data_IF_738793457648
#
_entry.id   IF_738793457648
#
_cell.length_a   1.000
_cell.length_b   1.000
_cell.length_c   1.000
_cell.angle_alpha   90.00
_cell.angle_beta   90.00
_cell.angle_gamma   90.00
#
_symmetry.space_group_name_H-M   'P 1'
#
loop_
_entity.id
_entity.type
_entity.pdbx_description
1 polymer ?
#
# COMPACT_ATOMS: atom_id res chain seq x y z
N UNK A 1 30.57 -13.79 6.86
CA UNK A 1 29.53 -13.31 7.02
C UNK A 1 29.41 -12.01 7.85
N UNK A 2 30.03 -11.54 9.10
CA UNK A 2 29.59 -10.76 9.70
C UNK A 2 29.91 -9.12 9.05
N UNK A 3 30.75 -9.05 8.28
CA UNK A 3 30.86 -7.63 7.12
C UNK A 3 29.48 -8.29 6.25
N UNK A 4 29.26 -8.61 5.73
CA UNK A 4 27.76 -8.92 4.38
C UNK A 4 26.77 -8.82 5.15
N UNK A 5 26.55 -8.69 6.62
CA UNK A 5 25.10 -8.35 7.42
C UNK A 5 25.35 -7.29 7.55
N UNK A 6 26.74 -6.53 8.37
CA UNK A 6 27.10 -5.27 8.36
C UNK A 6 26.65 -4.01 7.20
N UNK A 7 27.08 -4.34 6.19
CA UNK A 7 26.38 -4.00 5.03
C UNK A 7 25.44 -3.97 4.59
N UNK A 8 24.56 -5.09 4.53
CA UNK A 8 22.81 -5.30 4.94
C UNK A 8 21.98 -4.43 5.85
N UNK A 9 22.76 -4.60 7.37
CA UNK A 9 21.85 -3.54 7.94
C UNK A 9 22.13 -2.08 7.93
N UNK A 10 22.73 -1.83 7.31
CA UNK A 10 23.32 0.03 7.06
C UNK A 10 22.44 0.15 5.72
N UNK A 11 22.00 -0.72 4.82
CA UNK A 11 21.50 -0.32 3.53
C UNK A 11 19.56 -0.41 4.10
N UNK A 12 19.49 -1.49 5.27
CA UNK A 12 18.28 -1.25 5.94
C UNK A 12 17.68 0.29 6.47
N UNK A 13 18.81 0.59 6.83
CA UNK A 13 18.98 1.70 7.97
C UNK A 13 18.48 3.12 7.06
N UNK A 14 19.32 2.64 5.94
CA UNK A 14 19.20 3.98 5.15
C UNK A 14 17.77 3.94 4.61
N UNK A 15 17.52 3.06 3.91
CA UNK A 15 16.10 2.57 3.62
C UNK A 15 14.72 2.90 4.34
N UNK A 16 15.06 2.57 5.75
CA UNK A 16 14.23 3.01 6.70
C UNK A 16 13.96 4.54 6.82
N UNK A 17 14.70 5.15 6.43
CA UNK A 17 14.94 6.61 6.57
C UNK A 17 14.55 7.49 5.38
N UNK A 18 14.30 6.67 3.82
CA UNK A 18 14.16 7.39 3.15
C UNK A 18 12.50 7.08 2.85
N UNK A 19 12.02 6.02 3.71
CA UNK A 19 10.94 5.56 3.50
C UNK A 19 9.93 6.56 4.67
N UNK A 20 10.61 7.23 5.24
CA UNK A 20 10.23 7.93 6.90
C UNK A 20 10.11 9.64 6.14
N UNK A 21 10.99 9.85 5.23
CA UNK A 21 10.99 11.23 4.80
C UNK A 21 10.02 11.02 3.75
N UNK A 22 9.82 9.96 2.72
CA UNK A 22 8.57 10.09 1.80
C UNK A 22 7.40 10.26 1.99
N UNK A 23 7.13 9.19 3.02
CA UNK A 23 5.40 9.58 4.08
C UNK A 23 5.66 10.37 5.07
N UNK A 24 6.53 11.20 5.78
CA UNK A 24 6.47 11.90 6.49
C UNK A 24 4.75 13.22 6.08
N UNK A 25 4.27 13.82 7.11
CA UNK A 25 2.95 14.80 6.64
C UNK A 25 1.89 13.79 6.05
N UNK A 26 2.01 12.70 6.00
CA UNK A 26 1.00 11.35 5.81
C UNK A 26 0.62 10.55 7.32
N UNK A 27 0.78 10.99 8.43
CA UNK A 27 0.00 10.51 9.22
C UNK A 27 -0.64 10.33 9.21
N UNK A 28 -1.90 8.93 9.73
CA UNK A 28 -3.00 8.71 9.66
C UNK A 28 -3.94 8.13 8.47
N UNK A 29 -2.97 8.81 7.13
CA UNK A 29 -3.63 8.69 5.62
C UNK A 29 -4.36 6.98 5.70
N UNK A 30 -4.90 6.74 5.12
CA UNK A 30 -6.09 5.72 4.88
C UNK A 30 -5.75 5.52 2.97
N UNK A 31 -5.08 3.97 2.88
CA UNK A 31 -5.33 3.53 1.57
C UNK A 31 -5.99 2.19 1.75
N UNK A 32 -6.77 2.08 0.70
CA UNK A 32 -7.12 0.74 0.26
C UNK A 32 -6.16 -0.10 -0.52
N UNK A 33 -6.18 -1.20 0.29
CA UNK A 33 -5.17 -2.39 -0.89
C UNK A 33 -6.57 -3.97 -1.01
N UNK A 34 -6.29 -4.26 -1.85
CA UNK A 34 -7.00 -5.59 -2.28
C UNK A 34 -7.00 -6.84 -1.27
N UNK A 35 -5.43 -6.75 -0.98
CA UNK A 35 -4.71 -7.76 -0.01
C UNK A 35 -4.04 -7.34 0.73
N UNK A 36 -4.64 -7.90 1.89
CA UNK A 36 -3.54 -7.01 2.93
C UNK A 36 -1.98 -7.01 3.40
N UNK A 37 -1.61 -6.87 2.66
CA UNK A 37 0.32 -7.66 2.56
C UNK A 37 0.84 -5.93 3.07
N UNK A 38 0.28 -5.11 3.67
CA UNK A 38 1.34 -3.72 3.82
C UNK A 38 1.49 -3.61 5.16
N UNK A 39 0.26 -4.32 6.48
CA UNK A 39 -0.10 -4.19 7.61
C UNK A 39 1.23 -3.38 8.09
N UNK A 40 2.07 -3.98 8.18
CA UNK A 40 3.26 -3.79 9.02
C UNK A 40 4.58 -2.49 8.58
N UNK A 41 4.42 -2.25 7.18
CA UNK A 41 4.77 -0.98 6.69
C UNK A 41 3.90 0.07 7.29
N UNK A 42 2.55 -0.09 6.76
CA UNK A 42 1.36 1.09 7.44
C UNK A 42 1.67 1.06 8.89
N UNK A 43 1.83 0.06 9.78
CA UNK A 43 2.17 0.36 11.16
C UNK A 43 3.50 1.13 11.43
N UNK A 44 4.40 0.81 10.93
CA UNK A 44 6.04 1.64 11.61
C UNK A 44 6.02 2.76 10.64
N UNK A 45 5.19 3.65 9.47
CA UNK A 45 5.41 4.76 9.32
C UNK A 45 3.85 5.51 9.31
N UNK A 46 2.98 4.80 10.45
CA UNK A 46 2.18 5.42 10.41
C UNK A 46 0.75 5.81 9.59
N UNK A 47 0.67 5.12 8.72
CA UNK A 47 -0.67 4.85 7.93
C UNK A 47 -1.72 3.73 8.17
N UNK A 48 -2.93 3.83 7.53
CA UNK A 48 -3.98 2.85 7.82
C UNK A 48 -4.39 2.29 6.67
N UNK A 49 -4.18 0.82 6.53
CA UNK A 49 -4.67 0.41 5.54
C UNK A 49 -6.37 -0.55 5.71
N UNK A 50 -6.77 -0.07 4.70
CA UNK A 50 -8.11 -0.50 4.48
C UNK A 50 -8.39 -2.04 3.32
N UNK A 51 -8.40 -3.06 4.02
CA UNK A 51 -8.15 -4.26 3.23
C UNK A 51 -9.83 -4.50 2.56
N UNK A 52 -9.76 -5.03 1.03
CA UNK A 52 -10.56 -5.41 0.64
C UNK A 52 -10.96 -6.56 0.64
N UNK A 53 -10.09 -7.74 0.59
CA UNK A 53 -10.30 -9.10 0.72
C UNK A 53 -9.73 -9.43 2.07
N UNK A 54 -10.66 -9.79 2.55
CA UNK A 54 -10.59 -10.91 4.18
C UNK A 54 -10.25 -12.53 4.10
N UNK A 55 -9.19 -13.12 4.45
CA UNK A 55 -8.87 -14.55 4.45
C UNK A 55 -8.50 -15.14 3.14
N UNK A 56 -8.52 -14.57 2.20
CA UNK A 56 -8.62 -15.38 0.75
C UNK A 56 -9.20 -15.45 0.12
N UNK A 57 -10.48 -14.96 0.65
CA UNK A 57 -11.74 -15.26 -0.48
C UNK A 57 -12.04 -13.45 -1.06
N UNK A 58 -12.75 -13.76 -2.38
CA UNK A 58 -13.15 -12.77 -3.22
C UNK A 58 -14.28 -11.91 -2.14
N UNK A 59 -14.13 -10.54 -2.17
CA UNK A 59 -15.30 -9.85 -1.35
C UNK A 59 -16.72 -9.97 -1.92
N UNK A 60 -17.67 -10.22 -1.30
CA UNK A 60 -18.91 -10.40 -1.44
C UNK A 60 -19.18 -8.80 -2.00
N UNK A 61 -20.52 -8.33 -2.97
CA UNK A 61 -20.77 -7.11 -3.20
C UNK A 61 -21.71 -6.17 -1.95
N UNK A 62 -21.84 -7.00 -0.91
CA UNK A 62 -21.89 -6.29 0.21
C UNK A 62 -20.98 -5.63 1.03
N UNK A 63 -19.68 -6.20 0.65
CA UNK A 63 -18.08 -5.98 1.72
C UNK A 63 -17.57 -4.31 0.20
N UNK A 64 -17.51 -5.09 -0.83
CA UNK A 64 -17.59 -4.05 -1.61
C UNK A 64 -18.05 -2.36 -1.70
N UNK A 65 -19.44 -2.69 -1.51
CA UNK A 65 -20.22 -1.65 -1.28
C UNK A 65 -19.76 -0.95 0.11
N UNK A 66 -19.55 -1.55 0.79
CA UNK A 66 -18.74 -0.85 2.51
C UNK A 66 -17.47 -0.53 2.12
N UNK A 67 -16.62 -0.96 1.75
CA UNK A 67 -15.51 -0.18 1.48
C UNK A 67 -15.92 1.04 0.31
N UNK A 68 -16.01 0.97 -0.61
CA UNK A 68 -16.60 2.04 -1.69
C UNK A 68 -17.19 3.08 -1.01
N UNK A 69 -18.17 3.19 0.26
CA UNK A 69 -18.65 3.87 1.00
C UNK A 69 -18.20 4.67 2.23
N UNK A 70 -16.81 3.59 2.35
CA UNK A 70 -16.08 4.18 3.36
C UNK A 70 -14.82 5.07 2.73
N UNK A 71 -14.50 5.01 1.80
CA UNK A 71 -13.64 5.49 0.86
C UNK A 71 -14.20 7.05 0.14
N UNK A 72 -15.53 6.65 0.07
CA UNK A 72 -15.88 8.47 -0.18
C UNK A 72 -16.06 8.94 1.19
N UNK A 73 -16.15 8.59 1.92
CA UNK A 73 -16.61 9.51 3.27
C UNK A 73 -15.17 9.84 3.90
N UNK A 74 -14.14 8.89 3.72
CA UNK A 74 -12.59 9.38 4.20
C UNK A 74 -11.98 10.22 3.11
N UNK A 75 -12.64 10.44 1.99
CA UNK A 75 -12.07 11.23 0.93
C UNK A 75 -11.06 10.30 0.25
N UNK A 76 -10.65 8.86 0.45
CA UNK A 76 -9.52 7.84 0.10
C UNK A 76 -9.68 8.03 -1.77
N UNK A 77 -9.19 8.30 -2.25
CA UNK A 77 -8.79 7.70 -4.07
C UNK A 77 -7.86 7.09 -4.78
N UNK A 78 -7.04 6.21 -4.12
CA UNK A 78 -6.38 5.14 -4.25
C UNK A 78 -6.61 4.27 -3.54
N UNK A 79 -6.47 3.04 -4.66
CA UNK A 79 -6.54 1.28 -4.39
C UNK A 79 -5.21 1.05 -4.68
N UNK A 80 -4.55 0.36 -4.09
CA UNK A 80 -3.44 -0.07 -4.18
C UNK A 80 -3.72 -2.25 -4.71
N UNK A 81 -2.91 -2.46 -5.76
CA UNK A 81 -3.33 -3.80 -6.30
C UNK A 81 -2.23 -4.68 -5.80
N UNK A 82 -1.77 -5.22 -6.29
CA UNK A 82 -0.66 -6.57 -6.37
C UNK A 82 -0.54 -7.28 -7.39
N UNK A 83 0.37 -7.73 -8.26
CA UNK A 83 0.85 -7.99 -9.65
C UNK A 83 0.28 -9.33 -9.78
N UNK A 84 0.47 -10.00 -8.42
CA UNK A 84 -0.22 -11.53 -8.15
C UNK A 84 -1.79 -12.13 -8.22
N UNK A 85 -2.69 -10.74 -8.45
CA UNK A 85 -3.92 -11.47 -8.59
C UNK A 85 -4.81 -10.38 -9.23
N UNK A 86 -5.78 -10.35 -9.71
CA UNK A 86 -6.98 -9.87 -10.35
C UNK A 86 -7.04 -8.36 -9.96
N UNK A 87 -7.10 -7.69 -10.50
CA UNK A 87 -7.29 -5.74 -10.40
C UNK A 87 -8.36 -5.63 -10.71
N UNK A 88 -9.40 -6.64 -11.25
CA UNK A 88 -10.61 -6.14 -11.40
C UNK A 88 -11.66 -5.59 -10.49
N UNK A 89 -11.92 -5.92 -9.17
CA UNK A 89 -12.67 -5.47 -8.09
C UNK A 89 -11.87 -3.89 -7.97
N UNK A 90 -10.31 -3.62 -7.46
CA UNK A 90 -9.87 -2.99 -7.36
C UNK A 90 -10.34 -1.81 -8.25
N UNK A 91 -10.28 -1.92 -9.74
CA UNK A 91 -10.92 -1.13 -10.83
C UNK A 91 -12.34 -0.36 -10.75
N UNK A 92 -13.18 -1.55 -10.03
CA UNK A 92 -14.30 -1.46 -9.89
C UNK A 92 -14.33 -0.29 -8.53
N UNK A 93 -13.61 -0.32 -7.59
CA UNK A 93 -13.87 0.67 -6.32
C UNK A 93 -13.60 1.58 -6.83
N UNK A 94 -12.32 1.84 -7.66
CA UNK A 94 -11.43 3.41 -8.15
C UNK A 94 -12.26 3.85 -9.09
N UNK A 95 -13.16 2.86 -9.86
CA UNK A 95 -14.14 3.87 -10.71
C UNK A 95 -15.37 4.21 -9.63
N UNK A 96 -16.10 3.73 -9.11
CA UNK A 96 -16.62 4.26 -8.18
C UNK A 96 -16.37 5.51 -7.41
N UNK A 97 -15.41 5.62 -6.42
CA UNK A 97 -14.55 6.53 -5.54
C UNK A 97 -14.05 7.80 -6.71
N UNK A 98 -14.11 7.82 -8.00
CA UNK A 98 -13.98 8.92 -8.88
C UNK A 98 -11.76 8.86 -8.26
N UNK A 99 -11.31 7.68 -7.80
CA UNK A 99 -9.90 7.45 -7.66
C UNK A 99 -8.89 6.61 -9.04
N UNK A 100 -8.19 5.97 -8.58
CA UNK A 100 -6.99 5.41 -9.07
C UNK A 100 -6.51 4.05 -8.57
N UNK A 101 -6.06 3.26 -9.45
CA UNK A 101 -5.42 1.99 -9.13
C UNK A 101 -4.05 2.08 -9.53
N UNK A 102 -3.35 1.84 -8.49
CA UNK A 102 -1.71 1.68 -8.27
C UNK A 102 -1.51 0.65 -8.07
N UNK A 103 -0.43 -0.46 -8.63
CA UNK A 103 0.19 -1.49 -8.75
C UNK A 103 1.24 -1.47 -7.53
N UNK A 104 1.28 -1.86 -6.63
CA UNK A 104 2.61 -2.65 -6.07
C UNK A 104 2.95 -3.84 -5.10
N UNK A 105 4.27 -4.40 -5.92
CA UNK A 105 4.25 -5.75 -5.28
C UNK A 105 5.11 -6.02 -3.69
N UNK A 106 4.40 -6.74 -3.04
CA UNK A 106 4.85 -7.33 -2.00
C UNK A 106 6.12 -8.49 -1.95
N UNK A 107 5.92 -9.13 -3.27
CA UNK A 107 7.26 -10.02 -3.75
C UNK A 107 7.83 -9.74 -4.71
N UNK A 108 8.72 -8.73 -4.98
CA UNK A 108 9.74 -7.96 -5.93
C UNK A 108 10.79 -8.79 -5.30
N UNK A 109 11.86 -9.17 -6.21
CA UNK A 109 12.76 -9.81 -5.94
C UNK A 109 13.99 -8.56 -5.51
N UNK A 110 14.12 -7.47 -6.11
CA UNK A 110 14.78 -6.52 -5.78
C UNK A 110 14.26 -5.93 -4.54
N UNK A 111 14.29 -6.04 -2.99
CA UNK A 111 13.95 -5.93 -2.04
C UNK A 111 14.11 -4.31 -1.83
N UNK A 112 15.05 -4.28 -1.92
CA UNK A 112 15.57 -2.71 -1.17
C UNK A 112 15.26 -1.67 -2.41
N UNK A 113 15.26 -2.05 -3.75
CA UNK A 113 15.07 -0.94 -4.64
C UNK A 113 13.45 -0.73 -4.86
N UNK A 114 12.87 -2.27 -4.62
CA UNK A 114 11.22 -2.21 -4.40
C UNK A 114 10.39 -1.10 -3.61
N UNK A 115 10.74 -1.70 -2.15
CA UNK A 115 10.54 -0.51 -1.31
C UNK A 115 10.57 0.69 -1.44
N UNK A 116 11.81 1.00 -1.87
CA UNK A 116 11.90 2.72 -2.50
C UNK A 116 10.74 3.20 -3.21
N UNK A 117 10.44 2.33 -4.34
CA UNK A 117 9.46 2.57 -5.39
C UNK A 117 7.96 2.40 -4.82
N UNK A 118 7.53 1.36 -3.33
CA UNK A 118 6.73 1.24 -2.82
C UNK A 118 6.11 3.01 -2.34
N UNK A 119 7.95 3.29 -1.31
CA UNK A 119 7.43 4.35 -0.78
C UNK A 119 6.92 5.86 -1.94
N UNK A 120 7.68 5.56 -2.81
CA UNK A 120 7.38 6.79 -3.79
C UNK A 120 6.06 6.59 -4.08
N UNK A 121 5.71 5.65 -4.63
CA UNK A 121 4.04 5.15 -5.29
C UNK A 121 3.14 6.16 -4.12
N UNK A 122 3.41 5.40 -2.52
CA UNK A 122 2.34 5.78 -1.41
C UNK A 122 2.76 7.09 -1.35
N UNK A 123 3.28 7.86 -1.68
CA UNK A 123 4.04 9.77 -1.47
C UNK A 123 2.95 10.34 -2.51
N UNK A 124 3.23 9.60 -3.75
CA UNK A 124 2.66 10.25 -4.97
C UNK A 124 1.39 10.27 -5.02
N UNK A 125 0.30 9.35 -4.51
CA UNK A 125 -0.92 8.72 -4.34
C UNK A 125 -1.33 9.57 -2.91
N UNK A 126 -1.15 9.68 -2.31
CA UNK A 126 -1.27 10.26 -0.91
C UNK A 126 -1.54 11.73 -1.11
N UNK A 127 -0.55 12.77 -1.51
CA UNK A 127 0.04 13.62 -2.39
C UNK A 127 -1.40 14.78 -2.99
N UNK A 128 -2.11 13.46 -3.80
CA UNK A 128 -2.90 14.09 -4.61
C UNK A 128 -4.41 14.36 -4.05
#
# INVERSE_FOLDING_TARGET
>A
YEANLGQFLADIDALDQDIREALSGFEGAKFIVFHPAWGYLARDYGLEQVPVEVGGQEPSARELAEVIALAKQEGIRVVFTQPEFSARAAETIAHEIGGQVLSVSPLAPDWLGNMRRVASTFRAALGE
#
